data_IF_433760101091
#
_entry.id   IF_433760101091
#
_cell.length_a   1.000
_cell.length_b   1.000
_cell.length_c   1.000
_cell.angle_alpha   90.00
_cell.angle_beta   90.00
_cell.angle_gamma   90.00
#
_symmetry.space_group_name_H-M   'P 1'
#
loop_
_entity.id
_entity.type
_entity.pdbx_description
1 polymer ?
#
# COMPACT_ATOMS: atom_id res chain seq x y z
N UNK A 1 -37.71 41.58 31.63
CA UNK A 1 -37.82 40.45 31.21
C UNK A 1 -36.48 40.03 30.01
N UNK A 2 -35.78 38.95 30.92
CA UNK A 2 -34.54 38.61 30.42
C UNK A 2 -34.50 38.09 28.81
N UNK A 3 -33.40 38.55 28.20
CA UNK A 3 -33.18 37.76 26.56
C UNK A 3 -32.81 36.79 26.54
N UNK A 4 -33.19 35.91 25.65
CA UNK A 4 -32.84 34.32 25.31
C UNK A 4 -31.29 34.52 24.50
N UNK A 5 -30.77 33.98 24.74
CA UNK A 5 -29.60 33.67 23.79
C UNK A 5 -29.43 32.43 23.64
N UNK A 6 -29.38 32.23 22.46
CA UNK A 6 -29.75 31.02 21.11
C UNK A 6 -28.25 30.91 21.53
N UNK A 7 -27.81 29.66 22.05
CA UNK A 7 -26.42 28.86 21.85
C UNK A 7 -26.67 27.89 20.51
N UNK A 8 -25.86 29.16 19.38
CA UNK A 8 -25.31 28.35 17.84
C UNK A 8 -24.27 26.96 18.64
N UNK A 9 -24.59 26.04 18.08
CA UNK A 9 -24.01 24.25 18.15
C UNK A 9 -23.13 24.83 16.75
N UNK A 10 -21.82 25.56 16.56
CA UNK A 10 -21.08 25.12 15.93
C UNK A 10 -20.19 23.79 15.36
N UNK A 11 -20.92 22.69 14.99
CA UNK A 11 -20.54 22.12 14.48
C UNK A 11 -19.15 21.75 13.60
N UNK A 12 -18.06 22.09 13.81
CA UNK A 12 -16.61 21.80 13.00
C UNK A 12 -16.92 20.76 12.29
N UNK A 13 -17.19 20.92 11.27
CA UNK A 13 -17.07 19.78 10.27
C UNK A 13 -15.13 19.62 9.79
N UNK A 14 -14.78 18.31 10.94
CA UNK A 14 -13.77 17.96 10.79
C UNK A 14 -13.75 16.79 9.67
N UNK A 15 -13.44 17.72 8.26
CA UNK A 15 -13.32 16.84 6.96
C UNK A 15 -12.06 15.46 7.40
N UNK A 16 -12.29 14.85 7.75
CA UNK A 16 -11.50 13.47 7.55
C UNK A 16 -10.75 13.12 6.40
N UNK A 17 -9.90 13.59 6.19
CA UNK A 17 -9.39 12.46 4.78
C UNK A 17 -9.05 11.43 5.22
N UNK A 18 -9.73 10.38 4.19
CA UNK A 18 -9.21 8.78 5.10
C UNK A 18 -8.02 8.84 4.05
N UNK A 19 -6.38 8.43 4.70
CA UNK A 19 -5.72 8.28 3.58
C UNK A 19 -6.23 6.65 3.27
N UNK A 20 -5.97 6.85 2.07
CA UNK A 20 -6.55 5.02 1.68
C UNK A 20 -5.04 4.57 1.90
N UNK A 21 -5.26 3.19 2.49
CA UNK A 21 -4.18 1.98 3.04
C UNK A 21 -4.46 1.31 1.90
N UNK A 22 -3.07 1.35 0.93
CA UNK A 22 -2.91 0.73 -0.52
C UNK A 22 -2.16 -0.61 -0.05
N UNK A 23 -1.69 -1.13 1.29
CA UNK A 23 -0.91 -2.25 1.35
C UNK A 23 -1.45 -3.46 0.64
N UNK A 24 -1.29 -4.17 0.06
CA UNK A 24 -1.79 -5.43 0.05
C UNK A 24 -0.83 -6.48 1.40
N UNK A 25 -2.13 -7.54 1.80
CA UNK A 25 -1.28 -8.17 2.86
C UNK A 25 -1.38 -9.96 2.11
N UNK A 26 -0.13 -10.22 2.18
CA UNK A 26 0.45 -11.73 1.95
C UNK A 26 1.03 -12.58 2.68
N UNK A 27 1.22 -13.89 2.39
CA UNK A 27 2.02 -14.48 2.83
C UNK A 27 3.10 -14.94 2.10
N UNK A 28 4.25 -14.65 2.51
CA UNK A 28 5.78 -15.04 2.31
C UNK A 28 6.18 -16.36 1.66
N UNK A 29 6.58 -16.60 1.20
CA UNK A 29 7.03 -18.24 0.17
C UNK A 29 7.59 -18.85 1.62
N UNK A 30 7.01 -20.03 1.44
CA UNK A 30 7.55 -20.81 2.53
C UNK A 30 9.10 -21.71 2.39
N UNK A 31 9.86 -21.13 3.32
CA UNK A 31 11.34 -21.32 3.61
C UNK A 31 12.43 -20.03 2.94
N UNK A 32 11.36 -18.87 3.01
CA UNK A 32 12.01 -17.80 2.38
C UNK A 32 12.16 -16.81 3.81
N UNK A 33 13.13 -15.71 4.14
CA UNK A 33 13.07 -15.06 5.11
C UNK A 33 12.54 -13.72 4.87
N UNK A 34 11.48 -13.01 6.31
CA UNK A 34 11.41 -11.90 5.85
C UNK A 34 12.50 -10.67 4.94
N UNK A 35 13.77 -10.88 5.77
CA UNK A 35 14.83 -10.05 4.72
C UNK A 35 15.04 -10.85 3.10
N UNK A 36 14.92 -11.89 2.72
CA UNK A 36 15.19 -12.18 1.53
C UNK A 36 13.94 -11.81 0.34
N UNK A 37 12.71 -12.27 1.23
CA UNK A 37 11.49 -11.57 0.67
C UNK A 37 11.15 -10.01 0.90
N UNK A 38 11.62 -9.37 1.16
CA UNK A 38 12.00 -8.10 1.22
C UNK A 38 12.80 -7.58 0.27
N UNK A 39 14.00 -8.08 0.03
CA UNK A 39 15.08 -7.68 -0.67
C UNK A 39 14.55 -7.96 -2.46
N UNK A 40 13.90 -9.31 -2.46
CA UNK A 40 12.65 -9.78 -3.81
C UNK A 40 12.23 -8.99 -4.08
N UNK A 41 10.65 -8.63 -3.72
CA UNK A 41 10.11 -7.98 -3.64
C UNK A 41 10.34 -6.29 -3.82
N UNK A 42 11.19 -5.86 -3.24
CA UNK A 42 11.74 -4.43 -3.40
C UNK A 42 12.42 -4.48 -5.04
N UNK A 43 13.07 -5.53 -5.20
CA UNK A 43 14.01 -5.55 -6.50
C UNK A 43 13.08 -5.98 -7.42
N UNK A 44 12.23 -6.86 -7.51
CA UNK A 44 11.05 -7.19 -8.39
C UNK A 44 10.09 -6.03 -9.06
N UNK A 45 9.92 -5.04 -7.88
CA UNK A 45 8.95 -4.21 -7.73
C UNK A 45 9.49 -2.74 -8.75
N UNK A 46 11.20 -2.24 -7.99
CA UNK A 46 11.60 -1.47 -9.02
C UNK A 46 12.25 -1.36 -10.51
N UNK A 47 11.92 -3.05 -10.59
CA UNK A 47 12.53 -3.63 -12.20
C UNK A 47 11.20 -3.88 -12.94
N UNK A 48 9.84 -3.80 -12.26
CA UNK A 48 8.71 -4.04 -13.08
C UNK A 48 8.48 -3.29 -14.27
N UNK A 49 8.58 -3.67 -15.05
CA UNK A 49 8.39 -3.06 -16.80
C UNK A 49 6.99 -3.17 -17.10
N UNK A 50 5.79 -2.33 -16.71
CA UNK A 50 4.81 -3.39 -17.03
C UNK A 50 4.81 -2.51 -19.02
N UNK A 51 4.90 -3.68 -19.87
CA UNK A 51 4.92 -3.37 -21.39
C UNK A 51 4.02 -2.29 -21.82
N UNK A 52 2.71 -2.43 -21.21
CA UNK A 52 1.95 -1.45 -21.63
C UNK A 52 1.95 0.07 -21.51
N UNK A 53 3.15 0.49 -20.66
CA UNK A 53 2.91 1.95 -20.11
C UNK A 53 4.21 2.66 -20.48
N UNK A 54 5.09 1.98 -21.42
CA UNK A 54 6.17 2.49 -21.47
C UNK A 54 7.28 3.59 -21.03
N UNK A 55 7.97 4.15 -20.98
CA UNK A 55 9.26 4.85 -20.24
C UNK A 55 8.41 5.79 -19.48
N UNK A 56 7.40 6.40 -19.61
CA UNK A 56 6.53 6.94 -18.75
C UNK A 56 6.40 6.94 -17.28
N UNK A 57 5.94 5.61 -16.44
CA UNK A 57 5.94 5.09 -15.12
C UNK A 57 7.40 5.51 -14.64
N UNK A 58 6.81 6.01 -12.89
CA UNK A 58 8.16 6.06 -12.65
C UNK A 58 7.88 5.22 -11.16
N UNK A 59 8.55 4.67 -10.32
CA UNK A 59 8.26 3.83 -9.06
C UNK A 59 8.35 5.02 -8.11
N UNK A 60 7.18 5.18 -7.27
CA UNK A 60 6.96 5.89 -6.50
C UNK A 60 6.91 5.50 -4.89
N UNK A 61 6.53 4.22 -4.67
CA UNK A 61 6.74 3.51 -3.38
C UNK A 61 7.35 1.91 -3.56
N UNK A 62 8.01 1.53 -2.73
CA UNK A 62 8.36 -0.45 -3.06
C UNK A 62 8.53 -0.45 -1.27
N UNK A 63 7.52 -1.23 -0.61
CA UNK A 63 7.72 -0.96 0.67
C UNK A 63 7.18 -2.60 0.63
N UNK A 64 7.81 -3.13 2.06
CA UNK A 64 7.68 -4.84 2.99
C UNK A 64 7.32 -3.63 4.36
N UNK A 65 6.26 -4.67 4.77
CA UNK A 65 6.24 -3.88 6.09
C UNK A 65 5.92 -5.57 6.69
N UNK A 66 6.55 -6.15 7.91
CA UNK A 66 6.41 -7.21 8.37
C UNK A 66 5.10 -7.18 9.00
N UNK A 67 4.62 -8.56 9.23
CA UNK A 67 3.45 -9.06 9.91
C UNK A 67 1.75 -8.15 9.17
N UNK A 68 0.42 -8.61 9.81
CA UNK A 68 -0.69 -8.09 9.41
C UNK A 68 -1.02 -6.82 9.99
N UNK A 69 -1.99 -6.46 9.40
CA UNK A 69 -2.59 -5.21 9.78
C UNK A 69 -2.73 -4.61 11.03
N UNK A 70 -2.51 -5.83 12.28
CA UNK A 70 -2.40 -5.62 13.29
C UNK A 70 -0.90 -6.15 14.21
N UNK A 71 -0.15 -6.73 12.96
CA UNK A 71 1.07 -7.02 13.67
C UNK A 71 1.66 -8.13 14.04
N UNK A 72 0.75 -9.25 13.86
CA UNK A 72 1.23 -10.35 14.07
C UNK A 72 1.43 -10.93 12.49
N UNK A 73 2.04 -11.98 12.59
CA UNK A 73 2.57 -13.36 11.78
C UNK A 73 3.81 -12.69 11.12
N UNK A 74 4.76 -11.72 11.81
CA UNK A 74 5.85 -11.35 11.00
C UNK A 74 6.56 -12.28 10.49
N UNK A 75 7.10 -12.89 10.74
CA UNK A 75 7.46 -14.23 9.94
C UNK A 75 6.96 -15.33 9.42
N UNK A 76 5.90 -14.77 8.73
CA UNK A 76 5.04 -15.51 7.58
C UNK A 76 4.19 -14.55 6.98
N UNK A 77 3.85 -13.36 7.28
CA UNK A 77 2.73 -12.07 6.41
C UNK A 77 3.57 -10.98 6.55
N UNK A 78 3.04 -10.21 5.20
CA UNK A 78 3.72 -9.02 5.44
C UNK A 78 2.71 -8.12 4.79
N UNK A 79 2.45 -7.00 4.75
CA UNK A 79 1.82 -5.56 4.16
C UNK A 79 2.92 -5.20 3.32
N UNK A 80 2.81 -4.78 1.74
CA UNK A 80 3.79 -4.99 0.95
C UNK A 80 2.94 -4.24 0.01
N UNK A 81 3.18 -2.94 -0.73
CA UNK A 81 3.13 -1.85 -1.72
C UNK A 81 4.37 -1.82 -2.96
N UNK A 82 3.48 -1.54 -3.84
CA UNK A 82 4.56 -1.39 -5.05
C UNK A 82 3.73 -0.46 -6.15
N UNK A 83 4.17 0.76 -5.92
CA UNK A 83 2.94 1.94 -6.51
C UNK A 83 4.05 2.75 -7.72
N UNK A 84 3.10 2.85 -8.63
CA UNK A 84 4.25 3.22 -9.91
C UNK A 84 3.25 4.50 -9.99
N UNK A 85 3.85 5.78 -10.62
CA UNK A 85 3.57 6.96 -11.32
C UNK A 85 3.29 7.53 -12.57
N UNK A 86 2.27 7.81 -13.41
CA UNK A 86 2.71 8.08 -14.75
C UNK A 86 3.24 9.29 -14.83
N UNK A 87 3.35 9.77 -16.17
CA UNK A 87 3.93 11.31 -16.02
C UNK A 87 3.43 12.24 -16.42
N UNK A 88 2.00 12.48 -15.93
CA UNK A 88 1.43 13.38 -15.16
C UNK A 88 1.27 12.89 -13.55
N UNK A 89 2.32 13.25 -12.78
CA UNK A 89 2.53 13.29 -11.59
C UNK A 89 1.03 13.52 -10.77
N UNK A 90 -0.11 12.80 -10.39
CA UNK A 90 -0.94 12.85 -9.40
C UNK A 90 -1.83 11.10 -9.41
N UNK A 91 -1.92 10.88 -10.37
CA UNK A 91 -2.40 9.81 -10.65
C UNK A 91 -1.43 8.27 -10.30
N UNK A 92 -1.65 7.58 -8.78
CA UNK A 92 -0.51 6.38 -8.22
C UNK A 92 -1.75 5.16 -9.25
N UNK A 93 -0.53 4.38 -10.11
CA UNK A 93 -0.95 3.06 -10.66
C UNK A 93 -0.48 2.04 -10.06
N UNK A 94 -1.24 1.16 -9.14
CA UNK A 94 -0.98 0.38 -8.35
C UNK A 94 -1.18 -1.50 -8.68
N UNK A 95 -1.95 -1.30 -9.54
CA UNK A 95 -2.26 -2.24 -10.29
C UNK A 95 -1.10 -3.50 -10.62
N UNK A 96 0.20 -3.52 -9.80
CA UNK A 96 1.01 -3.86 -9.89
C UNK A 96 1.78 -4.64 -8.54
N UNK A 97 1.31 -4.27 -7.59
CA UNK A 97 0.99 -4.79 -5.76
C UNK A 97 1.39 -6.21 -6.28
N UNK A 98 -0.23 -6.70 -6.54
CA UNK A 98 0.04 -8.15 -6.45
C UNK A 98 0.64 -8.84 -7.45
N UNK A 99 1.26 -8.25 -9.24
CA UNK A 99 1.60 -8.97 -9.37
C UNK A 99 2.84 -8.91 -9.21
N UNK A 100 3.51 -8.21 -8.75
CA UNK A 100 4.86 -8.44 -8.35
C UNK A 100 5.08 -9.56 -6.73
N UNK A 101 3.67 -9.46 -6.03
CA UNK A 101 3.84 -10.17 -5.06
C UNK A 101 4.04 -11.87 -5.59
N UNK A 102 2.76 -12.02 -6.69
CA UNK A 102 3.24 -13.36 -7.21
C UNK A 102 4.47 -13.79 -7.50
N UNK A 103 4.88 -12.65 -8.88
CA UNK A 103 6.22 -12.70 -9.31
C UNK A 103 7.50 -13.36 -8.56
N UNK A 104 7.37 -12.91 -6.96
CA UNK A 104 8.01 -13.54 -5.85
C UNK A 104 7.90 -14.91 -5.47
N UNK A 105 6.60 -15.29 -5.76
CA UNK A 105 6.06 -16.60 -5.21
C UNK A 105 5.52 -16.23 -3.80
N UNK A 106 4.88 -14.68 -3.40
CA UNK A 106 4.28 -14.90 -2.41
C UNK A 106 2.32 -15.29 -2.59
N UNK A 107 1.85 -14.88 -1.50
CA UNK A 107 0.28 -15.42 -1.95
C UNK A 107 -0.33 -14.15 -1.65
N UNK A 108 -1.08 -13.62 -2.10
CA UNK A 108 -2.34 -12.32 -1.62
C UNK A 108 -3.30 -13.24 -0.71
N UNK A 109 -3.01 -12.77 0.45
CA UNK A 109 -4.37 -12.97 1.59
C UNK A 109 -5.63 -12.11 1.32
N UNK A 110 -6.64 -12.83 1.01
CA UNK A 110 -7.80 -11.89 0.79
C UNK A 110 -8.22 -12.12 2.32
N UNK A 111 -8.68 -10.03 3.23
CA UNK A 111 -9.45 -10.38 3.96
C UNK A 111 -10.65 -11.07 4.01
#
# INVERSE_FOLDING_TARGET
MRFATLTSFLLAGVSVVAAADFRELVAIPAGDTMAVFTTDFVSTCSTWYPAENGDSLHLLDARVTPGDYQGNNVDTEALVVCTWVGPNEGDPVQDFTVAVAEAVGATPISE
#
